data_IF_637835739061
#
_entry.id   IF_637835739061
#
_cell.length_a   1.000
_cell.length_b   1.000
_cell.length_c   1.000
_cell.angle_alpha   90.00
_cell.angle_beta   90.00
_cell.angle_gamma   90.00
#
_symmetry.space_group_name_H-M   'P 1'
#
loop_
_entity.id
_entity.type
_entity.pdbx_description
1 polymer ?
#
# COMPACT_ATOMS: atom_id res chain seq x y z
N UNK A 1 -3.48 -8.80 24.32
CA UNK A 1 -2.68 -8.84 23.36
C UNK A 1 -2.05 -7.94 22.92
N UNK A 2 -0.79 -6.91 22.41
CA UNK A 2 -0.19 -6.19 22.73
C UNK A 2 -0.48 -5.64 20.94
N UNK A 3 -1.49 -4.59 20.89
CA UNK A 3 -1.58 -4.16 19.80
C UNK A 3 0.10 -3.59 18.85
N UNK A 4 0.69 -3.79 17.50
CA UNK A 4 1.64 -3.54 17.35
C UNK A 4 1.41 -2.33 15.58
N UNK A 5 0.44 -1.41 15.72
CA UNK A 5 0.58 -0.95 14.25
C UNK A 5 1.90 0.17 14.26
N UNK A 6 2.38 -0.44 13.17
CA UNK A 6 3.81 0.22 12.56
C UNK A 6 3.68 1.50 12.06
N UNK A 7 2.95 2.51 12.83
CA UNK A 7 2.77 4.05 12.25
C UNK A 7 4.37 4.47 11.95
N UNK A 8 5.46 4.13 12.09
CA UNK A 8 7.19 3.99 11.89
C UNK A 8 6.90 3.56 9.98
N UNK A 9 7.24 2.34 9.84
CA UNK A 9 6.80 2.14 8.32
C UNK A 9 6.04 2.85 7.32
N UNK A 10 4.31 2.81 7.90
CA UNK A 10 3.44 3.84 7.31
C UNK A 10 3.82 5.34 6.96
N UNK A 11 4.49 5.88 7.93
CA UNK A 11 5.02 7.18 7.81
C UNK A 11 6.27 7.10 6.42
N UNK A 12 7.27 6.17 6.61
CA UNK A 12 8.37 6.41 6.08
C UNK A 12 7.93 5.82 4.51
N UNK A 13 7.50 4.95 4.25
CA UNK A 13 6.48 4.48 2.89
C UNK A 13 6.15 5.69 2.06
N UNK A 14 4.96 6.47 3.11
CA UNK A 14 4.52 7.50 2.92
C UNK A 14 5.58 8.83 2.05
N UNK A 15 6.66 8.90 3.10
CA UNK A 15 7.63 9.87 2.40
C UNK A 15 8.10 9.81 1.52
N UNK A 16 8.77 7.85 1.45
CA UNK A 16 9.36 7.72 0.40
C UNK A 16 8.87 7.88 -1.09
N UNK A 17 7.62 7.18 -1.14
CA UNK A 17 6.59 7.43 -2.56
C UNK A 17 6.13 8.89 -2.43
N UNK A 18 5.81 10.20 -1.81
CA UNK A 18 5.94 11.26 -2.37
C UNK A 18 7.43 11.72 -2.94
N UNK A 19 8.83 11.54 -2.18
CA UNK A 19 9.57 11.93 -2.66
C UNK A 19 10.15 11.29 -4.31
N UNK A 20 9.40 9.52 -4.28
CA UNK A 20 9.64 9.25 -5.23
C UNK A 20 8.72 9.86 -6.69
N UNK A 21 7.42 9.89 -6.00
CA UNK A 21 6.45 11.36 -6.82
C UNK A 21 7.12 12.39 -7.55
N UNK A 22 7.63 13.24 -6.82
CA UNK A 22 8.03 14.71 -6.58
C UNK A 22 9.55 14.62 -7.56
N UNK A 23 10.12 13.69 -7.74
CA UNK A 23 11.45 13.02 -8.64
C UNK A 23 10.64 12.24 -10.39
N UNK A 24 10.14 12.01 -10.41
CA UNK A 24 8.89 11.21 -11.26
C UNK A 24 8.07 12.07 -11.83
N UNK A 25 7.33 12.48 -11.23
CA UNK A 25 6.38 13.56 -11.92
C UNK A 25 6.51 15.24 -11.92
N UNK A 26 7.52 15.70 -11.11
CA UNK A 26 7.52 16.91 -10.77
C UNK A 26 9.01 17.54 -11.82
N UNK A 27 10.00 16.51 -11.72
CA UNK A 27 11.15 16.83 -12.07
C UNK A 27 11.40 15.99 -13.31
N UNK A 28 11.15 14.77 -13.37
CA UNK A 28 10.96 13.94 -14.25
C UNK A 28 12.27 13.47 -14.57
N UNK A 29 13.39 13.05 -13.77
CA UNK A 29 14.94 12.76 -13.44
C UNK A 29 15.24 10.96 -12.94
N UNK A 30 16.04 10.75 -13.79
CA UNK A 30 16.82 9.31 -12.62
C UNK A 30 17.09 9.93 -11.58
N UNK A 31 17.62 8.67 -10.62
CA UNK A 31 17.87 8.92 -9.29
C UNK A 31 19.34 9.82 -8.87
N UNK A 32 20.35 9.28 -10.11
CA UNK A 32 21.52 9.86 -10.15
C UNK A 32 21.65 11.71 -10.46
N UNK A 33 20.59 12.00 -11.24
CA UNK A 33 20.55 13.29 -11.46
C UNK A 33 19.80 13.86 -10.25
N UNK A 34 19.21 13.26 -9.61
CA UNK A 34 18.38 13.81 -8.42
C UNK A 34 19.06 14.25 -7.58
N UNK A 35 20.45 12.74 -6.80
CA UNK A 35 21.87 13.51 -6.08
C UNK A 35 22.27 14.08 -6.64
N UNK A 36 23.00 14.42 -7.93
CA UNK A 36 23.44 15.90 -8.72
C UNK A 36 22.93 16.60 -8.07
N UNK A 37 21.84 17.09 -8.14
CA UNK A 37 21.02 18.19 -7.94
C UNK A 37 21.05 18.43 -6.52
N UNK A 38 20.78 18.04 -6.01
CA UNK A 38 20.78 18.00 -4.36
C UNK A 38 22.46 18.34 -3.63
N UNK A 39 23.40 17.67 -4.30
CA UNK A 39 24.87 17.85 -4.03
C UNK A 39 25.08 19.40 -4.23
N UNK A 40 24.73 20.23 -5.78
CA UNK A 40 25.21 20.71 -6.50
C UNK A 40 24.48 22.23 -5.68
N UNK A 41 23.42 22.12 -5.56
CA UNK A 41 22.38 23.62 -5.62
C UNK A 41 21.63 23.37 -4.07
N UNK A 42 22.25 22.35 -3.34
CA UNK A 42 21.72 22.43 -1.47
C UNK A 42 22.62 21.53 -0.70
N UNK A 43 23.44 21.09 -1.32
CA UNK A 43 25.31 20.97 -0.51
C UNK A 43 24.81 19.53 0.50
N UNK A 44 23.50 18.93 0.04
CA UNK A 44 22.91 17.68 0.59
C UNK A 44 23.96 16.57 0.07
N UNK A 45 24.46 15.48 0.86
CA UNK A 45 24.75 14.70 0.42
C UNK A 45 24.22 13.63 0.69
N UNK A 46 23.86 12.89 -0.25
CA UNK A 46 23.10 11.65 -0.37
C UNK A 46 23.42 10.66 -2.33
N UNK A 47 23.79 9.45 -1.64
CA UNK A 47 24.34 8.93 -2.34
C UNK A 47 23.03 8.08 -3.28
N UNK A 48 22.89 7.38 -4.51
CA UNK A 48 22.13 6.86 -5.06
C UNK A 48 21.27 5.58 -4.18
N UNK A 49 22.01 4.81 -3.91
CA UNK A 49 21.77 3.90 -3.17
C UNK A 49 20.73 3.95 -1.42
N UNK A 50 21.51 5.67 -1.27
CA UNK A 50 20.64 5.90 0.20
C UNK A 50 19.27 6.68 -0.37
N UNK A 51 19.21 7.17 -1.61
CA UNK A 51 18.47 7.54 -2.08
C UNK A 51 17.18 6.61 -2.83
N UNK A 52 17.49 5.32 -3.10
CA UNK A 52 16.91 4.52 -3.14
C UNK A 52 16.01 3.69 -2.13
N UNK A 53 16.48 3.56 -1.13
CA UNK A 53 16.48 3.35 0.20
C UNK A 53 15.28 4.21 0.84
N UNK A 54 15.68 5.38 0.52
CA UNK A 54 15.00 6.58 0.89
C UNK A 54 13.40 6.45 -0.02
N UNK A 55 13.24 6.09 -0.89
CA UNK A 55 11.80 6.21 -1.51
C UNK A 55 11.26 5.04 -1.64
N UNK A 56 11.90 3.92 -1.23
CA UNK A 56 10.86 2.79 -0.33
C UNK A 56 10.93 2.65 0.85
N UNK A 57 11.20 4.01 1.26
CA UNK A 57 10.61 4.35 3.18
C UNK A 57 11.52 3.17 4.16
N UNK A 58 12.59 3.21 3.45
CA UNK A 58 13.80 2.21 4.43
C UNK A 58 14.90 3.01 5.19
N UNK A 59 14.69 2.81 6.78
CA UNK A 59 16.09 3.98 7.24
C UNK A 59 16.69 2.72 7.48
N UNK A 60 18.48 2.86 7.69
CA UNK A 60 19.26 1.97 7.94
C UNK A 60 19.71 2.47 9.47
N UNK A 61 19.03 1.39 10.13
CA UNK A 61 18.52 1.31 11.97
C UNK A 61 19.62 1.59 12.39
N UNK A 62 21.14 1.08 11.84
CA UNK A 62 22.13 0.62 12.99
C UNK A 62 23.05 2.15 12.53
N UNK A 63 22.42 3.17 11.49
CA UNK A 63 23.12 4.39 11.08
C UNK A 63 22.72 5.31 11.62
N UNK A 64 21.53 5.30 11.19
CA UNK A 64 20.76 6.56 11.59
C UNK A 64 19.37 6.05 11.55
N UNK A 65 18.60 6.20 12.91
CA UNK A 65 17.30 5.66 13.22
C UNK A 65 16.23 6.11 12.48
N UNK A 66 16.45 7.15 11.86
CA UNK A 66 15.15 7.86 10.94
C UNK A 66 15.28 7.98 9.65
N UNK A 67 14.05 7.77 8.79
CA UNK A 67 14.17 8.11 7.41
C UNK A 67 14.96 9.14 6.44
N UNK A 68 15.03 10.30 7.19
CA UNK A 68 15.95 11.32 6.76
C UNK A 68 16.56 11.96 7.78
N UNK A 69 17.62 12.97 7.53
CA UNK A 69 18.19 14.16 8.66
C UNK A 69 17.13 15.31 8.64
N UNK A 70 17.23 16.52 9.46
CA UNK A 70 16.81 17.30 8.95
C UNK A 70 17.31 18.22 7.79
N UNK A 71 18.56 18.21 7.68
CA UNK A 71 19.29 18.72 7.07
C UNK A 71 18.61 18.10 5.18
N UNK A 72 18.25 17.03 4.99
CA UNK A 72 17.68 16.57 4.00
C UNK A 72 16.43 16.70 3.61
N UNK A 73 15.66 16.91 4.91
CA UNK A 73 14.59 17.28 4.88
C UNK A 73 14.11 18.34 4.60
N UNK A 74 15.07 19.60 4.33
CA UNK A 74 15.31 21.12 3.90
C UNK A 74 15.57 20.63 2.70
N UNK A 75 16.54 19.85 1.74
CA UNK A 75 17.20 20.22 0.57
C UNK A 75 15.67 19.18 -0.09
N UNK A 76 15.44 18.69 0.38
CA UNK A 76 14.01 17.64 -0.89
C UNK A 76 13.14 18.81 -0.55
N UNK A 77 12.69 19.74 0.49
CA UNK A 77 11.54 20.56 0.47
C UNK A 77 12.18 21.81 -0.57
N UNK A 78 12.87 22.17 -0.43
CA UNK A 78 13.04 23.42 -1.16
C UNK A 78 13.61 23.10 -2.50
N UNK A 79 13.95 21.80 -3.20
CA UNK A 79 13.60 21.56 -4.40
C UNK A 79 12.40 20.98 -4.97
N UNK A 80 12.06 20.38 -3.94
CA UNK A 80 10.65 20.48 -4.34
C UNK A 80 9.61 21.60 -4.47
N UNK A 81 9.96 22.80 -3.98
CA UNK A 81 9.20 23.34 -3.40
C UNK A 81 7.96 23.34 -2.62
N UNK A 82 7.72 22.65 -1.74
CA UNK A 82 6.68 21.72 -0.95
C UNK A 82 7.22 22.28 0.74
N UNK A 83 5.71 22.37 1.29
CA UNK A 83 5.76 22.59 3.04
C UNK A 83 6.57 21.47 3.86
N UNK A 84 8.04 20.89 4.60
CA UNK A 84 7.85 19.95 5.26
C UNK A 84 6.78 19.37 5.68
N UNK A 85 5.70 19.56 6.31
CA UNK A 85 4.47 19.25 6.53
C UNK A 85 3.65 18.45 5.38
N UNK A 86 3.66 18.70 4.39
CA UNK A 86 3.28 18.34 3.18
C UNK A 86 4.99 17.11 2.47
N UNK A 87 5.46 17.01 3.15
CA UNK A 87 6.80 16.31 2.59
C UNK A 87 7.00 15.12 3.74
N UNK A 88 5.87 15.25 4.92
CA UNK A 88 5.45 14.25 5.94
C UNK A 88 4.89 13.75 6.00
N UNK A 89 3.52 14.97 6.01
CA UNK A 89 2.02 14.02 6.14
C UNK A 89 1.26 13.85 4.47
N UNK A 90 1.62 14.53 3.19
CA UNK A 90 0.74 15.10 2.22
C UNK A 90 0.22 16.06 2.46
N UNK A 91 -0.60 16.24 1.34
CA UNK A 91 -1.63 17.20 1.24
C UNK A 91 -3.00 16.60 2.11
N UNK A 92 -4.00 17.68 1.92
CA UNK A 92 -5.43 17.48 2.40
C UNK A 92 -5.83 15.99 2.33
N UNK A 93 -5.68 15.67 1.60
CA UNK A 93 -6.57 14.38 0.84
C UNK A 93 -5.48 13.36 1.47
N UNK A 94 -4.27 12.97 0.99
CA UNK A 94 -3.79 12.15 1.91
C UNK A 94 -3.52 12.07 3.43
N UNK A 95 -3.71 13.54 4.14
CA UNK A 95 -4.23 13.32 5.62
C UNK A 95 -5.36 12.73 5.74
N UNK A 96 -6.58 12.89 5.26
CA UNK A 96 -8.01 12.14 5.47
C UNK A 96 -7.75 10.62 4.91
N UNK A 97 -6.96 10.73 3.76
CA UNK A 97 -7.18 8.87 3.33
C UNK A 97 -6.15 8.25 5.17
N UNK A 98 -5.11 8.95 5.25
CA UNK A 98 -4.37 8.05 6.24
C UNK A 98 -5.82 7.99 7.78
N UNK A 99 -6.34 9.25 8.21
CA UNK A 99 -6.98 8.69 9.10
C UNK A 99 -7.99 8.24 9.12
N UNK A 100 -8.45 7.90 7.46
CA UNK A 100 -9.16 6.76 7.83
C UNK A 100 -8.69 5.77 7.42
N UNK A 101 -7.60 5.09 7.47
CA UNK A 101 -7.16 4.03 7.26
C UNK A 101 -6.81 3.40 9.02
N UNK A 102 -6.45 4.36 9.88
CA UNK A 102 -6.48 4.70 11.38
C UNK A 102 -7.55 3.96 11.99
N UNK A 103 -8.53 5.14 11.72
CA UNK A 103 -10.12 5.08 12.03
C UNK A 103 -10.23 3.29 11.65
N UNK A 104 -9.80 2.65 10.45
CA UNK A 104 -10.48 1.27 10.00
C UNK A 104 -9.57 0.03 10.67
N UNK A 105 -8.24 0.75 11.05
CA UNK A 105 -7.24 -0.74 11.75
C UNK A 105 -7.56 -0.53 13.31
N UNK A 106 -7.90 0.59 13.94
CA UNK A 106 -8.83 0.96 15.30
C UNK A 106 -10.14 0.07 15.21
N UNK A 107 -10.83 0.06 14.23
CA UNK A 107 -12.52 -0.46 14.41
C UNK A 107 -12.50 -1.90 13.86
N UNK A 108 -11.12 -2.22 13.19
CA UNK A 108 -11.08 -3.82 13.02
C UNK A 108 -10.14 -4.26 14.11
N UNK A 109 -9.64 -3.83 14.78
CA UNK A 109 -9.05 -4.48 16.33
C UNK A 109 -7.93 -5.16 15.79
N UNK A 110 -7.18 -5.00 14.53
CA UNK A 110 -6.27 -6.28 14.30
C UNK A 110 -6.93 -7.57 14.34
N UNK A 111 -8.43 -8.16 14.14
CA UNK A 111 -9.04 -9.34 13.83
C UNK A 111 -7.71 -9.87 13.06
N UNK A 112 -7.76 -11.22 13.30
CA UNK A 112 -7.08 -12.42 12.71
C UNK A 112 -8.10 -13.55 12.62
N UNK A 113 -7.80 -13.55 10.93
CA UNK A 113 -8.37 -15.05 10.57
C UNK A 113 -8.43 -16.48 11.31
N UNK A 114 -8.95 -17.12 10.94
CA UNK A 114 -8.56 -18.66 11.81
C UNK A 114 -7.17 -19.46 10.99
N UNK A 115 -6.23 -18.75 10.42
CA UNK A 115 -4.57 -18.56 9.86
C UNK A 115 -4.22 -17.89 11.22
N UNK A 116 -4.42 -16.93 11.93
CA UNK A 116 -3.50 -15.86 12.15
C UNK A 116 -2.72 -14.96 11.11
N UNK A 117 -3.29 -14.50 10.41
CA UNK A 117 -3.12 -13.57 9.33
C UNK A 117 -4.49 -12.54 9.73
N UNK A 118 -4.46 -11.25 9.70
CA UNK A 118 -4.67 -9.81 9.65
C UNK A 118 -6.13 -9.99 8.68
N UNK A 119 -7.24 -9.39 9.16
CA UNK A 119 -8.86 -9.53 8.28
C UNK A 119 -8.41 -8.33 7.92
N UNK A 120 -7.64 -8.39 6.34
CA UNK A 120 -7.71 -7.24 5.48
C UNK A 120 -9.24 -6.78 5.21
N UNK A 121 -9.86 -5.53 5.62
CA UNK A 121 -11.52 -5.37 5.43
C UNK A 121 -11.55 -4.20 4.00
N UNK A 122 -10.60 -4.99 2.71
CA UNK A 122 -10.77 -4.45 1.14
C UNK A 122 -11.09 -5.47 0.60
N UNK A 123 -11.49 -5.15 -0.86
CA UNK A 123 -11.97 -6.42 -1.26
C UNK A 123 -10.92 -7.67 -1.84
N UNK A 124 -10.01 -7.74 -0.73
CA UNK A 124 -9.22 -8.78 -0.48
C UNK A 124 -9.79 -10.16 -0.88
N UNK A 125 -10.63 -10.65 -0.02
CA UNK A 125 -11.87 -11.51 -0.41
C UNK A 125 -12.29 -12.08 -1.69
N UNK A 126 -12.48 -11.01 -2.43
CA UNK A 126 -13.03 -11.18 -4.31
C UNK A 126 -11.84 -12.12 -5.08
N UNK A 127 -10.77 -11.26 -4.22
CA UNK A 127 -9.73 -11.54 -5.04
C UNK A 127 -8.45 -12.50 -4.29
N UNK A 128 -8.18 -13.11 -2.98
CA UNK A 128 -7.80 -13.91 -2.70
C UNK A 128 -7.80 -15.49 -3.13
N UNK A 129 -7.80 -15.60 -4.39
CA UNK A 129 -8.00 -16.70 -5.54
C UNK A 129 -7.07 -18.19 -5.23
N UNK A 130 -6.47 -18.11 -3.83
CA UNK A 130 -6.00 -19.50 -3.82
C UNK A 130 -6.12 -20.01 -2.25
N UNK A 131 -6.52 -19.08 -1.16
CA UNK A 131 -5.84 -19.84 -0.15
C UNK A 131 -7.28 -20.02 0.75
N UNK A 132 -8.35 -19.41 0.27
CA UNK A 132 -9.23 -19.81 1.81
C UNK A 132 -10.06 -21.33 1.54
N UNK A 133 -10.03 -21.70 3.24
CA UNK A 133 -10.31 -23.17 3.36
C UNK A 133 -12.06 -23.75 3.24
N UNK A 134 -12.17 -22.10 3.27
CA UNK A 134 -14.15 -21.98 3.73
C UNK A 134 -14.66 -21.60 2.07
N UNK A 135 -13.92 -21.42 1.28
CA UNK A 135 -14.49 -20.99 0.02
C UNK A 135 -14.29 -22.10 -0.81
N UNK A 136 -12.85 -22.91 -0.50
CA UNK A 136 -12.63 -24.52 -1.11
C UNK A 136 -14.15 -25.26 0.05
N UNK A 137 -14.47 -25.02 0.66
CA UNK A 137 -15.96 -26.10 1.65
C UNK A 137 -17.00 -25.70 1.07
N UNK A 138 -17.08 -24.18 0.64
CA UNK A 138 -18.37 -24.32 0.03
C UNK A 138 -18.45 -24.23 -1.35
N UNK A 139 -17.47 -24.56 -2.34
CA UNK A 139 -17.61 -24.90 -3.52
C UNK A 139 -17.29 -26.44 -3.67
N UNK A 140 -16.68 -26.73 -2.56
CA UNK A 140 -16.96 -28.67 -2.35
C UNK A 140 -18.34 -29.06 -2.13
N UNK A 141 -18.70 -28.02 -0.73
CA UNK A 141 -20.66 -28.62 -0.75
C UNK A 141 -20.63 -28.59 -1.82
N UNK A 142 -21.43 -27.75 -2.90
CA UNK A 142 -22.04 -27.55 -4.26
C UNK A 142 -21.24 -28.83 -4.66
N UNK A 143 -20.50 -29.15 -4.89
CA UNK A 143 -19.56 -29.81 -5.98
C UNK A 143 -19.75 -31.72 -5.65
N UNK A 144 -21.03 -32.17 -4.28
CA UNK A 144 -20.85 -32.88 -4.38
C UNK A 144 -22.03 -33.73 -4.84
N UNK A 145 -22.80 -32.97 -5.48
CA UNK A 145 -24.20 -33.51 -6.20
C UNK A 145 -23.60 -33.47 -8.12
N UNK A 146 -22.16 -32.99 -8.25
CA UNK A 146 -21.71 -33.38 -9.53
C UNK A 146 -20.56 -33.57 -9.63
N UNK A 147 -20.09 -35.11 -10.33
CA UNK A 147 -18.94 -35.35 -11.09
C UNK A 147 -18.87 -34.22 -11.75
N UNK A 148 -18.08 -33.03 -12.26
CA UNK A 148 -17.85 -33.05 -13.33
C UNK A 148 -16.60 -31.57 -12.95
N UNK A 149 -15.51 -31.55 -13.60
CA UNK A 149 -14.61 -30.74 -13.46
C UNK A 149 -14.10 -29.29 -12.94
N UNK A 150 -13.32 -29.16 -12.37
CA UNK A 150 -13.05 -27.58 -11.39
C UNK A 150 -13.03 -26.44 -12.56
N UNK A 151 -14.10 -25.88 -12.75
CA UNK A 151 -14.40 -25.08 -14.17
C UNK A 151 -13.76 -23.42 -13.42
N UNK A 152 -12.67 -23.35 -13.88
CA UNK A 152 -11.97 -22.23 -13.69
C UNK A 152 -13.39 -20.61 -13.81
N UNK A 153 -12.91 -19.79 -12.94
CA UNK A 153 -13.75 -18.27 -13.12
C UNK A 153 -14.31 -17.85 -14.32
N UNK A 154 -12.96 -18.37 -15.57
CA UNK A 154 -13.24 -17.98 -16.71
C UNK A 154 -13.92 -18.95 -17.47
N UNK A 155 -14.44 -19.67 -17.02
CA UNK A 155 -14.95 -21.09 -17.97
C UNK A 155 -16.33 -21.33 -17.74
N UNK A 156 -17.02 -20.31 -16.85
CA UNK A 156 -18.30 -19.18 -16.47
C UNK A 156 -18.18 -18.34 -16.44
N UNK A 157 -18.63 -17.53 -18.16
CA UNK A 157 -19.01 -15.98 -19.02
C UNK A 157 -19.67 -15.60 -17.74
N UNK A 158 -20.92 -15.85 -17.57
CA UNK A 158 -22.31 -15.38 -16.90
C UNK A 158 -21.83 -15.32 -15.07
N UNK A 159 -21.12 -16.33 -14.74
CA UNK A 159 -21.23 -15.84 -13.07
C UNK A 159 -19.61 -15.01 -12.98
N UNK A 160 -18.91 -14.80 -13.98
CA UNK A 160 -17.93 -14.21 -14.09
C UNK A 160 -18.59 -12.56 -14.50
N UNK A 161 -19.50 -12.10 -15.29
CA UNK A 161 -20.31 -10.97 -15.11
C UNK A 161 -21.00 -10.35 -14.21
N UNK A 162 -21.61 -11.21 -13.83
CA UNK A 162 -22.31 -10.95 -12.44
C UNK A 162 -21.46 -10.42 -11.32
N UNK A 163 -20.31 -11.09 -11.12
CA UNK A 163 -19.30 -10.84 -10.01
C UNK A 163 -18.72 -9.84 -10.35
N UNK A 164 -18.32 -9.02 -11.97
CA UNK A 164 -17.64 -8.11 -12.51
C UNK A 164 -19.49 -6.97 -12.28
N UNK A 165 -19.84 -6.89 -12.13
CA UNK A 165 -20.92 -6.25 -12.31
C UNK A 165 -21.33 -5.81 -10.62
N UNK A 166 -20.97 -6.79 -9.71
CA UNK A 166 -21.45 -6.50 -8.34
C UNK A 166 -20.09 -5.66 -8.32
N UNK A 167 -18.79 -5.83 -8.32
CA UNK A 167 -17.84 -5.13 -7.79
C UNK A 167 -17.66 -3.62 -8.45
N UNK A 168 -18.12 -3.48 -9.71
CA UNK A 168 -18.21 -2.02 -10.53
C UNK A 168 -19.07 -0.89 -9.27
N UNK A 169 -20.24 -1.84 -9.03
CA UNK A 169 -21.07 -1.20 -7.79
C UNK A 169 -20.46 -1.13 -6.56
N UNK A 170 -19.56 -1.82 -6.11
CA UNK A 170 -19.09 -1.84 -4.64
C UNK A 170 -17.58 -0.34 -4.90
N UNK A 171 -17.45 -0.37 -6.54
CA UNK A 171 -16.05 0.18 -6.51
C UNK A 171 -17.14 1.83 -6.37
N UNK A 172 -18.07 1.89 -7.28
CA UNK A 172 -18.63 3.09 -7.40
C UNK A 172 -18.97 3.94 -6.52
N UNK A 173 -20.13 2.87 -5.07
CA UNK A 173 -20.40 3.50 -3.76
C UNK A 173 -19.35 3.59 -2.74
N UNK A 174 -18.39 2.50 -2.67
CA UNK A 174 -17.49 2.67 -1.97
C UNK A 174 -15.96 2.71 -2.30
N UNK A 175 -15.44 3.49 -2.80
CA UNK A 175 -13.89 3.88 -3.70
C UNK A 175 -12.88 3.34 -2.87
N UNK A 176 -12.75 3.85 -1.57
CA UNK A 176 -12.09 3.47 -0.58
C UNK A 176 -11.38 1.89 -0.53
N UNK A 177 -12.50 1.01 -0.52
CA UNK A 177 -12.36 -0.29 -0.19
C UNK A 177 -11.67 -1.25 -1.27
N UNK A 178 -12.04 -0.02 -2.78
CA UNK A 178 -11.75 -0.78 -3.49
C UNK A 178 -10.40 -0.24 -4.29
N UNK A 179 -9.52 0.77 -3.14
CA UNK A 179 -8.26 1.61 -3.54
C UNK A 179 -7.31 1.03 -3.47
N UNK A 180 -6.47 0.12 -4.04
CA UNK A 180 -5.21 -0.86 -4.34
C UNK A 180 -4.28 0.16 -3.47
N UNK A 181 -3.85 1.50 -3.27
CA UNK A 181 -3.34 2.61 -2.69
C UNK A 181 -3.59 2.28 -1.28
N UNK A 182 -5.11 2.55 -0.87
CA UNK A 182 -5.66 2.25 0.53
C UNK A 182 -5.34 1.11 1.09
N UNK A 183 -5.58 -0.23 0.24
CA UNK A 183 -5.37 -1.30 0.60
C UNK A 183 -3.51 -1.43 1.04
N UNK A 184 -2.80 -1.11 0.09
CA UNK A 184 -1.02 -1.03 0.25
C UNK A 184 -0.66 0.02 1.73
N UNK A 185 -1.48 0.98 1.76
CA UNK A 185 -1.16 1.61 3.06
C UNK A 185 -1.52 1.04 4.08
N UNK A 186 -2.79 0.37 4.50
CA UNK A 186 -2.71 -0.72 5.54
C UNK A 186 -2.38 -1.76 5.89
N UNK A 187 -1.57 -2.51 4.78
CA UNK A 187 -0.79 -3.61 5.22
C UNK A 187 0.81 -2.67 5.38
N UNK A 188 1.04 -1.67 5.18
CA UNK A 188 2.24 -0.91 5.74
C UNK A 188 1.89 -0.39 7.91
N UNK A 189 0.97 -0.55 7.93
CA UNK A 189 0.57 -0.24 8.97
C UNK A 189 0.34 -1.37 9.99
N UNK A 190 0.00 -2.66 9.11
CA UNK A 190 -0.21 -3.80 10.11
C UNK A 190 1.60 -4.72 9.61
N UNK A 191 2.82 -4.05 9.51
CA UNK A 191 3.69 -4.94 8.73
C UNK A 191 3.35 -6.31 7.97
N UNK A 192 2.48 -6.15 7.42
CA UNK A 192 1.89 -7.39 6.88
C UNK A 192 3.14 -7.25 5.32
N UNK A 193 3.56 -8.81 4.88
CA UNK A 193 4.41 -8.96 3.78
C UNK A 193 3.11 -8.01 2.17
N UNK A 194 3.99 -7.66 1.63
CA UNK A 194 2.89 -6.98 0.15
C UNK A 194 2.35 -8.35 -0.76
N UNK A 195 1.18 -8.41 0.02
CA UNK A 195 0.41 -9.79 -1.33
C UNK A 195 -0.34 -8.69 -1.89
N UNK A 196 0.60 -8.60 -3.30
CA UNK A 196 -0.45 -8.46 -4.50
C UNK A 196 -1.69 -8.84 -4.85
N UNK A 197 -2.61 -7.75 -4.93
CA UNK A 197 -4.08 -8.02 -5.48
C UNK A 197 -3.87 -8.35 -6.71
N UNK A 198 -3.81 -9.91 -7.00
CA UNK A 198 -3.69 -10.52 -8.28
C UNK A 198 -5.43 -9.87 -9.09
N UNK A 199 -5.13 -8.95 -9.81
CA UNK A 199 -6.36 -8.54 -10.59
C UNK A 199 -6.49 -9.87 -11.69
N UNK A 200 -7.42 -10.64 -11.59
CA UNK A 200 -7.15 -11.82 -12.77
C UNK A 200 -8.40 -10.94 -14.00
N UNK A 201 -7.50 -10.34 -14.99
CA UNK A 201 -7.59 -10.40 -16.23
C UNK A 201 -8.41 -11.07 -16.97
#
# INVERSE_FOLDING_TARGET
MKIIFDFETFLYKGIGSRIKNYRNKKLGVKQDKLVAKLKTDYYISVDTSRLSAIENGRAHKKKNPHLLTESQLEGFTDLFNCKKKELIFGNHIDKEESVKIFLLAITMNSEKDGEGKYIIPFMDFLFRKKNSPELRKSIKKKSSESKNKIVTLSENKEMYLRTMKGLNKVKEMYPFFTNEKAYEKYQFLLDEPHSRIELIY
#
